data_IF_833060263285
#
_entry.id   IF_833060263285
#
_cell.length_a   1.000
_cell.length_b   1.000
_cell.length_c   1.000
_cell.angle_alpha   90.00
_cell.angle_beta   90.00
_cell.angle_gamma   90.00
#
_symmetry.space_group_name_H-M   'P 1'
#
loop_
_entity.id
_entity.type
_entity.pdbx_description
1 polymer ?
#
# COMPACT_ATOMS: atom_id res chain seq x y z
N UNK A 1 7.51 -10.81 20.51
CA UNK A 1 7.06 -10.49 18.88
C UNK A 1 8.57 -10.73 18.87
N UNK A 2 9.24 -10.78 17.55
CA UNK A 2 10.28 -11.36 17.35
C UNK A 2 11.22 -10.19 16.86
N UNK A 3 10.59 -8.80 16.91
CA UNK A 3 11.30 -7.31 16.58
C UNK A 3 11.21 -7.52 15.02
N UNK A 4 11.15 -8.48 14.08
CA UNK A 4 11.44 -8.84 12.48
C UNK A 4 10.27 -8.53 11.55
N UNK A 5 9.40 -8.75 12.37
CA UNK A 5 7.67 -8.91 11.85
C UNK A 5 7.33 -7.47 12.09
N UNK A 6 6.74 -6.66 10.83
CA UNK A 6 5.49 -5.64 11.00
C UNK A 6 4.08 -6.10 10.48
N UNK A 7 3.29 -4.98 10.48
CA UNK A 7 1.43 -5.19 10.42
C UNK A 7 1.82 -5.68 8.69
N UNK A 8 2.63 -4.83 8.13
CA UNK A 8 2.83 -4.86 6.70
C UNK A 8 3.43 -6.17 6.16
N UNK A 9 3.71 -7.22 6.83
CA UNK A 9 4.04 -8.40 6.47
C UNK A 9 3.07 -9.25 6.59
N UNK A 10 2.17 -9.17 7.41
CA UNK A 10 0.96 -9.68 7.61
C UNK A 10 0.23 -9.53 6.47
N UNK A 11 -0.26 -8.02 6.46
CA UNK A 11 -1.10 -7.53 5.20
C UNK A 11 -0.64 -8.50 3.66
N UNK A 12 0.78 -7.97 3.51
CA UNK A 12 0.80 -8.65 1.82
C UNK A 12 0.85 -9.90 2.50
N UNK A 13 1.50 -11.03 3.10
CA UNK A 13 1.00 -12.53 3.33
C UNK A 13 -0.47 -12.66 2.99
N UNK A 14 -1.52 -12.03 3.78
CA UNK A 14 -2.80 -12.40 3.52
C UNK A 14 -3.49 -11.56 2.52
N UNK A 15 -2.75 -10.37 1.66
CA UNK A 15 -3.14 -10.47 0.08
C UNK A 15 -2.85 -11.32 -0.84
N UNK A 16 -1.20 -11.79 -0.39
CA UNK A 16 -0.91 -12.85 -1.11
C UNK A 16 -1.72 -14.32 -1.02
N UNK A 17 -2.65 -14.87 -0.08
CA UNK A 17 -3.27 -15.46 0.21
C UNK A 17 -4.84 -15.58 -0.20
N UNK A 18 -5.36 -14.41 -0.68
CA UNK A 18 -6.28 -14.16 -0.88
C UNK A 18 -6.48 -14.03 -2.15
N UNK A 19 -5.31 -13.73 -3.15
CA UNK A 19 -4.74 -13.91 -4.49
C UNK A 19 -5.15 -15.40 -5.01
N UNK A 20 -5.20 -16.24 -4.03
CA UNK A 20 -5.45 -17.79 -4.08
C UNK A 20 -6.64 -18.16 -3.97
N UNK A 21 -7.31 -17.79 -3.62
CA UNK A 21 -8.71 -18.32 -3.29
C UNK A 21 -9.60 -18.23 -4.47
N UNK A 22 -9.32 -17.74 -5.56
CA UNK A 22 -10.11 -17.80 -6.17
C UNK A 22 -10.47 -18.80 -7.51
N UNK A 23 -9.87 -20.04 -7.29
CA UNK A 23 -9.73 -20.70 -8.32
C UNK A 23 -10.38 -22.21 -7.21
N UNK A 24 -11.61 -22.03 -7.55
CA UNK A 24 -12.74 -23.12 -7.04
C UNK A 24 -11.67 -24.38 -7.87
N UNK A 25 -11.54 -25.21 -6.76
CA UNK A 25 -11.83 -26.89 -7.42
C UNK A 25 -11.56 -27.65 -8.47
N UNK A 26 -10.46 -28.07 -9.05
CA UNK A 26 -10.44 -29.35 -9.70
C UNK A 26 -9.28 -30.18 -8.85
N UNK A 27 -9.49 -31.27 -8.30
CA UNK A 27 -9.46 -32.40 -7.59
C UNK A 27 -7.92 -32.92 -7.85
N UNK A 28 -6.28 -32.67 -7.37
CA UNK A 28 -5.70 -33.68 -7.49
C UNK A 28 -4.60 -32.93 -6.45
N UNK A 29 -4.17 -33.14 -5.51
CA UNK A 29 -3.04 -32.70 -4.50
C UNK A 29 -2.66 -31.35 -4.87
N UNK A 30 -2.54 -30.32 -4.27
CA UNK A 30 -1.60 -28.96 -4.19
C UNK A 30 -0.41 -29.16 -3.93
N UNK A 31 0.19 -30.01 -5.62
CA UNK A 31 1.86 -29.58 -5.12
C UNK A 31 2.48 -27.98 -4.59
N UNK A 32 3.55 -28.34 -4.10
CA UNK A 32 3.96 -26.89 -3.92
C UNK A 32 3.93 -25.92 -4.99
N UNK A 33 3.84 -26.74 -6.24
CA UNK A 33 4.34 -25.35 -7.47
C UNK A 33 2.58 -24.78 -7.80
N UNK A 34 1.79 -24.87 -7.28
CA UNK A 34 0.65 -23.92 -7.04
C UNK A 34 0.63 -23.08 -6.22
N UNK A 35 0.89 -23.39 -4.54
CA UNK A 35 1.30 -22.19 -3.62
C UNK A 35 2.55 -21.33 -3.97
N UNK A 36 3.22 -21.74 -4.60
CA UNK A 36 4.51 -21.01 -5.09
C UNK A 36 4.27 -20.35 -6.41
N UNK A 37 3.17 -20.39 -7.29
CA UNK A 37 2.32 -19.87 -8.32
C UNK A 37 1.91 -18.32 -7.60
N UNK A 38 0.94 -18.96 -6.60
CA UNK A 38 0.38 -17.61 -5.99
C UNK A 38 1.15 -16.74 -5.33
N UNK A 39 1.99 -17.12 -4.74
CA UNK A 39 3.12 -16.13 -4.05
C UNK A 39 3.67 -15.70 -5.12
N UNK A 40 3.94 -15.84 -6.31
CA UNK A 40 4.58 -14.95 -7.39
C UNK A 40 4.29 -14.23 -7.82
N UNK A 41 2.47 -14.26 -8.52
CA UNK A 41 1.64 -13.77 -8.54
C UNK A 41 1.04 -12.38 -8.07
N UNK A 42 0.72 -12.95 -6.47
CA UNK A 42 0.49 -11.63 -5.43
C UNK A 42 2.14 -11.08 -5.31
N UNK A 43 2.98 -11.32 -5.28
CA UNK A 43 4.43 -10.53 -5.38
C UNK A 43 4.15 -9.31 -6.31
N UNK A 44 4.08 -10.10 -7.45
CA UNK A 44 4.03 -9.45 -9.03
C UNK A 44 3.35 -8.38 -9.05
N UNK A 45 2.07 -8.25 -8.44
CA UNK A 45 0.81 -7.60 -7.90
C UNK A 45 1.42 -6.57 -7.10
N UNK A 46 1.76 -6.64 -6.16
CA UNK A 46 2.02 -5.97 -5.27
C UNK A 46 3.50 -5.14 -5.91
N UNK A 47 4.50 -5.56 -6.32
CA UNK A 47 5.35 -4.80 -7.01
C UNK A 47 5.13 -4.11 -8.01
N UNK A 48 3.93 -3.99 -8.71
CA UNK A 48 3.34 -4.19 -9.68
C UNK A 48 3.08 -2.13 -9.08
N UNK A 49 2.04 -1.96 -8.35
CA UNK A 49 1.99 -1.17 -7.41
C UNK A 49 3.07 0.40 -7.47
N UNK A 50 4.10 0.03 -7.00
CA UNK A 50 5.36 1.25 -7.43
C UNK A 50 5.20 1.51 -8.68
N UNK A 51 5.10 0.84 -9.86
CA UNK A 51 4.83 1.11 -11.48
C UNK A 51 3.55 1.85 -11.43
N UNK A 52 2.42 1.64 -11.19
CA UNK A 52 1.25 2.48 -11.41
C UNK A 52 0.98 3.77 -11.02
N UNK A 53 1.94 3.98 -9.51
CA UNK A 53 2.01 5.20 -9.15
C UNK A 53 3.33 6.09 -9.12
N UNK A 54 3.49 5.76 -10.72
CA UNK A 54 4.79 6.56 -10.98
C UNK A 54 4.65 7.76 -10.68
N UNK A 55 3.45 8.50 -11.36
CA UNK A 55 3.01 10.07 -10.87
C UNK A 55 3.58 10.43 -9.88
N UNK A 56 2.85 10.11 -8.80
CA UNK A 56 3.08 10.33 -7.05
C UNK A 56 4.80 10.23 -6.94
N UNK A 57 5.18 9.34 -7.11
CA UNK A 57 6.85 9.49 -6.96
C UNK A 57 7.52 10.68 -7.77
N UNK A 58 6.79 10.99 -8.63
CA UNK A 58 7.58 12.18 -9.06
C UNK A 58 6.63 13.56 -8.50
N UNK A 59 5.94 13.12 -7.92
CA UNK A 59 5.08 14.57 -7.44
C UNK A 59 5.53 14.75 -5.77
N UNK A 60 6.20 13.76 -5.34
CA UNK A 60 7.07 13.46 -4.26
C UNK A 60 8.10 14.11 -4.37
N UNK A 61 8.76 14.11 -4.99
CA UNK A 61 10.15 14.90 -5.23
C UNK A 61 9.53 16.29 -5.18
N UNK A 62 8.67 16.97 -5.16
CA UNK A 62 8.63 18.57 -5.56
C UNK A 62 8.18 19.34 -4.17
N UNK A 63 9.54 20.23 -3.99
CA UNK A 63 9.56 20.72 -2.96
C UNK A 63 9.09 22.05 -3.04
N UNK A 64 8.23 21.86 -1.86
CA UNK A 64 7.22 22.61 -1.73
C UNK A 64 7.91 24.03 -1.22
N UNK A 65 8.38 24.11 0.12
CA UNK A 65 9.21 25.59 0.24
C UNK A 65 10.01 25.78 -1.22
N UNK A 66 10.57 25.51 -1.96
CA UNK A 66 10.91 25.69 -3.00
C UNK A 66 10.19 26.83 -3.92
N UNK A 67 8.84 26.09 -4.40
CA UNK A 67 8.14 26.41 -4.73
C UNK A 67 7.47 27.79 -4.25
N UNK A 68 6.96 27.73 -2.75
CA UNK A 68 6.54 28.79 -2.40
C UNK A 68 7.50 30.15 -2.33
N UNK A 69 9.05 29.80 -1.88
CA UNK A 69 9.66 30.93 -2.10
C UNK A 69 10.22 31.35 -3.57
N UNK A 70 9.89 31.16 -4.56
CA UNK A 70 9.83 30.70 -6.13
C UNK A 70 8.47 31.98 -6.00
N UNK A 71 6.90 31.61 -5.87
CA UNK A 71 5.93 32.27 -5.60
C UNK A 71 6.09 33.88 -5.12
N UNK A 72 7.09 33.43 -3.79
CA UNK A 72 7.29 35.02 -3.33
C UNK A 72 7.87 36.24 -3.79
N UNK A 73 9.27 35.33 -4.28
CA UNK A 73 10.26 35.98 -5.66
C UNK A 73 9.24 36.54 -6.60
N UNK A 74 8.48 36.14 -7.08
CA UNK A 74 7.86 36.37 -8.19
C UNK A 74 7.09 38.15 -7.81
N UNK A 75 6.34 37.80 -6.70
CA UNK A 75 5.55 38.53 -6.12
C UNK A 75 6.38 39.98 -5.86
N UNK A 76 7.36 39.99 -5.01
CA UNK A 76 8.62 40.77 -4.68
C UNK A 76 8.92 41.44 -6.08
N UNK A 77 9.29 40.85 -7.28
CA UNK A 77 10.08 41.34 -8.00
C UNK A 77 8.86 42.04 -9.25
N UNK A 78 7.36 41.44 -9.05
CA UNK A 78 6.47 42.24 -10.05
C UNK A 78 6.07 43.55 -8.94
N UNK A 79 5.75 43.64 -7.55
CA UNK A 79 6.30 45.40 -7.38
C UNK A 79 7.32 45.88 -7.57
N UNK A 80 8.35 45.21 -7.52
CA UNK A 80 9.60 46.40 -8.69
C UNK A 80 8.73 46.89 -10.16
N UNK A 81 7.93 45.96 -10.86
CA UNK A 81 7.86 46.44 -11.84
C UNK A 81 6.25 47.42 -12.11
N UNK A 82 5.69 47.29 -10.53
CA UNK A 82 4.37 48.05 -11.00
C UNK A 82 5.60 49.34 -10.38
N UNK A 83 6.33 49.86 -9.37
CA UNK A 83 7.08 51.16 -9.41
C UNK A 83 7.37 51.66 -10.99
N UNK A 84 8.28 50.57 -11.61
CA UNK A 84 8.31 51.10 -12.85
C UNK A 84 7.09 51.94 -13.61
N UNK A 85 6.07 50.96 -13.64
CA UNK A 85 4.74 51.52 -14.21
C UNK A 85 4.68 52.85 -13.76
N UNK A 86 4.54 53.41 -12.39
CA UNK A 86 4.57 54.94 -11.84
C UNK A 86 5.20 55.45 -12.31
N UNK A 87 6.65 55.36 -13.28
CA UNK A 87 7.30 56.32 -13.68
C UNK A 87 6.42 57.00 -15.08
N UNK A 88 5.68 56.36 -15.72
CA UNK A 88 4.56 56.87 -16.61
C UNK A 88 4.23 58.27 -16.43
N UNK A 89 3.82 58.50 -15.53
CA UNK A 89 3.24 60.52 -15.00
C UNK A 89 4.18 60.78 -14.75
N UNK A 90 5.87 61.03 -15.12
CA UNK A 90 6.94 61.55 -15.21
C UNK A 90 7.38 62.29 -16.87
N UNK A 91 6.80 60.58 -17.28
CA UNK A 91 7.50 61.18 -18.59
C UNK A 91 6.61 62.25 -19.88
N UNK A 92 6.99 63.05 -20.30
CA UNK A 92 6.38 63.90 -21.55
C UNK A 92 5.94 64.32 -22.77
N UNK A 93 6.24 62.87 -23.49
CA UNK A 93 6.07 62.28 -24.67
C UNK A 93 5.70 61.18 -25.01
N UNK A 94 4.45 60.99 -25.81
CA UNK A 94 3.88 60.53 -27.19
C UNK A 94 4.29 59.04 -27.49
N UNK A 95 3.35 58.15 -27.64
CA UNK A 95 3.22 57.22 -29.20
C UNK A 95 4.07 55.76 -28.82
N UNK A 96 5.34 56.10 -28.93
CA UNK A 96 6.06 54.51 -28.41
C UNK A 96 6.27 54.11 -27.03
N UNK A 97 6.32 55.21 -26.14
CA UNK A 97 6.30 55.04 -24.47
C UNK A 97 4.83 54.48 -23.67
N UNK A 98 3.85 54.60 -24.40
CA UNK A 98 2.49 54.34 -24.69
C UNK A 98 2.57 52.56 -24.51
N UNK A 99 2.62 52.17 -25.75
CA UNK A 99 2.72 51.16 -25.81
C UNK A 99 3.23 49.61 -24.93
N UNK A 100 4.39 50.25 -24.57
CA UNK A 100 4.88 49.71 -23.35
C UNK A 100 4.59 49.89 -22.16
N UNK A 101 3.75 51.01 -21.73
CA UNK A 101 3.15 50.92 -20.40
C UNK A 101 2.09 49.95 -20.60
N UNK A 102 1.43 50.24 -21.37
CA UNK A 102 -0.14 49.32 -21.81
C UNK A 102 -0.13 48.30 -22.05
N UNK A 103 1.05 47.69 -22.65
CA UNK A 103 1.90 46.17 -22.74
C UNK A 103 2.27 45.39 -21.26
N UNK A 104 2.66 46.74 -20.60
CA UNK A 104 3.12 46.20 -19.33
C UNK A 104 1.96 46.23 -18.41
N UNK A 105 0.93 46.85 -18.44
CA UNK A 105 -0.40 46.58 -17.48
C UNK A 105 -0.80 45.71 -18.03
N UNK A 106 -1.05 44.82 -18.86
CA UNK A 106 -1.98 43.79 -18.94
C UNK A 106 -1.18 42.37 -18.67
N UNK A 107 0.46 42.92 -18.86
CA UNK A 107 1.47 41.95 -18.49
C UNK A 107 1.23 40.94 -16.63
N UNK A 108 1.28 42.89 -16.50
CA UNK A 108 1.43 43.01 -14.57
C UNK A 108 -0.40 42.21 -14.33
N UNK A 109 -1.19 42.21 -14.75
CA UNK A 109 -2.82 42.06 -14.26
C UNK A 109 -2.50 40.38 -14.42
N UNK A 110 -1.97 39.88 -15.70
CA UNK A 110 -2.21 38.32 -16.06
C UNK A 110 -1.15 37.56 -15.04
N UNK A 111 0.25 38.25 -14.57
CA UNK A 111 1.11 37.78 -13.87
C UNK A 111 0.42 37.58 -12.16
N UNK A 112 0.08 38.62 -11.74
CA UNK A 112 -0.94 38.46 -10.30
C UNK A 112 -2.25 37.80 -10.41
N UNK A 113 -2.67 37.76 -11.95
CA UNK A 113 -4.01 36.41 -11.22
C UNK A 113 -3.38 34.96 -11.38
N UNK A 114 -2.28 35.09 -12.47
CA UNK A 114 -2.03 33.67 -12.21
C UNK A 114 -0.87 33.19 -11.21
N UNK A 115 -0.28 33.85 -10.43
CA UNK A 115 0.08 34.00 -9.06
C UNK A 115 -0.62 33.67 -8.17
N UNK A 116 -1.65 34.36 -8.09
CA UNK A 116 -3.11 34.27 -7.28
C UNK A 116 -3.56 32.66 -7.21
N UNK A 117 -3.93 32.35 -8.66
CA UNK A 117 -4.24 30.71 -8.72
C UNK A 117 -3.39 29.85 -8.45
N UNK A 118 -2.46 30.23 -8.25
CA UNK A 118 -1.00 29.44 -7.63
C UNK A 118 -1.48 28.91 -6.09
N UNK A 119 -1.58 29.88 -5.18
CA UNK A 119 -2.05 30.31 -3.95
C UNK A 119 -2.69 30.08 -3.61
N UNK A 120 -4.60 29.95 -4.35
CA UNK A 120 -5.33 29.23 -3.90
C UNK A 120 -5.99 27.93 -3.54
N UNK A 121 -4.58 27.15 -3.90
CA UNK A 121 -5.07 25.72 -4.04
C UNK A 121 -5.20 25.22 -2.28
N UNK A 122 -6.20 25.14 -1.55
CA UNK A 122 -6.31 25.29 -0.31
C UNK A 122 -6.42 24.08 0.38
N UNK A 123 -5.02 23.43 0.61
CA UNK A 123 -4.71 22.46 1.04
C UNK A 123 -3.05 23.12 2.01
N UNK A 124 -3.12 23.24 3.41
CA UNK A 124 -1.83 23.49 4.25
C UNK A 124 -0.62 22.80 3.16
N UNK A 125 -0.70 21.46 3.20
CA UNK A 125 0.48 20.78 2.74
C UNK A 125 -0.30 20.06 1.32
N UNK A 126 -0.91 20.40 0.47
CA UNK A 126 -1.52 18.93 -0.56
C UNK A 126 -0.02 18.55 -1.22
N UNK A 127 1.30 18.56 -1.30
CA UNK A 127 2.58 17.54 -2.01
C UNK A 127 2.58 16.77 -0.57
N UNK A 128 2.46 16.89 0.66
CA UNK A 128 2.77 15.65 1.74
C UNK A 128 1.51 14.26 1.47
N UNK A 129 0.79 14.55 0.95
CA UNK A 129 0.18 12.96 0.72
C UNK A 129 1.17 11.93 -0.27
N UNK A 130 2.11 12.96 -1.53
CA UNK A 130 2.54 12.04 -2.67
C UNK A 130 3.72 11.93 -1.67
N UNK A 131 4.30 12.17 -0.53
CA UNK A 131 5.30 11.85 0.15
C UNK A 131 5.24 10.81 0.97
N UNK A 132 4.15 10.56 1.65
CA UNK A 132 3.76 9.41 2.26
C UNK A 132 3.88 8.19 1.93
N UNK A 133 2.93 8.75 0.70
CA UNK A 133 2.37 7.45 -0.57
C UNK A 133 4.05 6.64 -1.46
N UNK A 134 4.76 7.52 -1.29
CA UNK A 134 6.02 7.44 -1.56
C UNK A 134 6.92 6.46 -0.78
N UNK A 135 6.95 7.08 0.45
CA UNK A 135 7.56 6.18 1.50
C UNK A 135 7.10 4.80 1.86
N UNK A 136 5.43 4.77 1.77
CA UNK A 136 4.53 3.58 1.97
C UNK A 136 5.14 2.84 1.10
N UNK A 137 5.54 2.89 -0.42
CA UNK A 137 5.46 2.31 -1.63
C UNK A 137 7.00 1.80 -1.22
N UNK A 138 7.86 2.42 -1.02
CA UNK A 138 9.04 1.67 -0.52
C UNK A 138 9.37 0.96 0.62
N UNK A 139 8.67 1.24 1.76
CA UNK A 139 8.12 -0.07 2.99
C UNK A 139 7.44 -0.94 1.93
N UNK A 140 6.55 -1.25 1.66
CA UNK A 140 6.03 -2.49 0.71
C UNK A 140 6.75 -2.50 -0.23
N UNK A 141 7.89 -2.69 -1.05
CA UNK A 141 8.82 -3.17 -1.93
C UNK A 141 9.69 -3.95 -0.68
N UNK A 142 10.37 -3.29 0.61
CA UNK A 142 10.89 -4.07 1.07
C UNK A 142 10.24 -5.45 1.64
N UNK A 143 9.26 -4.95 1.89
CA UNK A 143 8.61 -6.46 2.84
C UNK A 143 8.13 -7.17 1.77
N UNK A 144 7.76 -7.18 0.56
CA UNK A 144 7.77 -7.74 -0.21
C UNK A 144 8.80 -8.67 -0.80
N UNK A 145 9.93 -7.46 -1.03
CA UNK A 145 11.09 -8.88 -0.92
C UNK A 145 11.41 -9.86 0.33
N UNK A 146 11.40 -9.54 1.41
CA UNK A 146 11.48 -10.03 2.25
C UNK A 146 10.59 -11.03 2.72
N UNK A 147 9.65 -10.48 2.17
CA UNK A 147 8.00 -11.70 2.18
C UNK A 147 8.59 -12.94 1.04
N UNK A 148 9.09 -12.92 -0.52
CA UNK A 148 9.64 -13.31 -1.03
C UNK A 148 10.90 -14.64 -1.17
N UNK A 149 11.84 -13.93 -0.18
CA UNK A 149 12.92 -14.66 0.08
C UNK A 149 12.58 -15.29 1.26
N UNK A 150 11.58 -15.68 2.15
CA UNK A 150 11.22 -16.43 3.35
C UNK A 150 11.03 -17.75 2.79
N UNK A 151 11.96 -18.99 2.81
CA UNK A 151 11.22 -20.44 2.34
C UNK A 151 10.04 -20.50 3.36
N UNK A 152 9.08 -21.02 2.75
CA UNK A 152 7.71 -21.40 3.57
C UNK A 152 7.72 -22.40 4.59
N UNK A 153 8.92 -23.15 4.68
CA UNK A 153 9.06 -24.17 5.67
C UNK A 153 9.33 -23.58 6.91
N UNK A 154 9.80 -22.17 6.83
CA UNK A 154 9.93 -21.41 8.39
C UNK A 154 8.59 -20.22 8.54
N UNK A 155 8.09 -20.62 7.98
CA UNK A 155 6.52 -19.37 7.79
C UNK A 155 5.97 -20.36 8.55
N UNK A 156 5.82 -21.56 8.72
CA UNK A 156 5.24 -22.67 9.38
C UNK A 156 6.01 -22.68 10.48
N UNK A 157 5.65 -21.59 11.59
CA UNK A 157 6.80 -22.39 13.44
C UNK A 157 5.71 -22.88 13.08
N UNK A 158 6.61 -24.57 13.08
CA UNK A 158 5.73 -25.45 14.30
C UNK A 158 4.58 -25.13 15.13
N UNK A 159 3.48 -25.28 14.49
CA UNK A 159 2.05 -25.77 15.07
C UNK A 159 2.07 -27.27 15.34
N UNK A 160 2.64 -27.56 16.33
CA UNK A 160 2.79 -28.94 16.99
C UNK A 160 1.07 -29.23 17.24
N UNK A 161 0.89 -29.77 16.21
CA UNK A 161 -0.71 -30.33 16.37
C UNK A 161 -0.74 -31.14 17.85
N UNK A 162 -1.57 -30.72 18.61
CA UNK A 162 -1.59 -31.48 19.75
C UNK A 162 -2.75 -32.61 19.34
N UNK A 163 -1.74 -34.01 18.58
CA UNK A 163 -2.45 -35.35 18.31
C UNK A 163 -2.89 -35.49 20.01
N UNK A 164 -3.96 -35.43 20.56
CA UNK A 164 -4.46 -36.30 21.63
C UNK A 164 -4.26 -37.83 21.23
N UNK A 165 -3.55 -38.64 22.10
CA UNK A 165 -3.54 -40.06 22.12
C UNK A 165 -4.55 -40.43 22.31
N UNK A 166 -5.53 -41.00 21.18
CA UNK A 166 -6.46 -41.89 22.25
C UNK A 166 -5.98 -43.24 22.45
N UNK A 167 -6.15 -43.19 24.01
CA UNK A 167 -4.79 -44.41 25.05
C UNK A 167 -4.75 -44.09 26.15
N UNK A 168 -6.26 -44.02 26.57
CA UNK A 168 -6.52 -44.34 28.45
C UNK A 168 -7.09 -45.82 27.81
N UNK A 169 -6.11 -46.83 28.04
CA UNK A 169 -7.01 -48.04 28.49
C UNK A 169 -7.41 -48.11 30.05
N UNK A 170 -8.97 -48.50 30.38
CA UNK A 170 -8.83 -48.24 31.39
C UNK A 170 -8.49 -49.87 31.98
N UNK A 171 -8.18 -49.66 33.62
CA UNK A 171 -7.68 -50.70 34.48
C UNK A 171 -8.59 -51.72 35.05
N UNK A 172 -8.37 -52.90 34.69
CA UNK A 172 -9.22 -54.23 35.10
C UNK A 172 -9.71 -54.04 36.14
N UNK A 173 -10.74 -53.97 36.10
CA UNK A 173 -11.86 -54.40 37.80
C UNK A 173 -11.82 -55.93 37.78
N UNK A 174 -11.11 -55.98 38.69
CA UNK A 174 -10.57 -57.67 39.14
C UNK A 174 -11.79 -58.07 39.93
N UNK A 175 -13.01 -59.17 39.72
CA UNK A 175 -13.75 -59.81 40.62
C UNK A 175 -14.13 -61.18 40.46
N UNK A 176 -13.99 -61.96 40.79
CA UNK A 176 -14.21 -63.70 40.79
C UNK A 176 -16.05 -63.84 41.56
N UNK A 177 -16.67 -64.58 40.77
CA UNK A 177 -16.92 -66.20 40.74
C UNK A 177 -18.54 -66.01 40.19
N UNK A 178 -18.54 -66.86 39.94
CA UNK A 178 -19.77 -67.82 40.10
C UNK A 178 -20.33 -68.53 38.30
N UNK A 179 -19.93 -69.81 37.91
CA UNK A 179 -20.82 -70.53 37.45
C UNK A 179 -22.12 -70.67 36.56
N UNK A 180 -22.22 -70.89 35.78
CA UNK A 180 -23.08 -72.31 35.22
C UNK A 180 -23.59 -72.31 34.21
N UNK A 181 -23.53 -72.93 32.94
CA UNK A 181 -24.62 -73.42 31.90
C UNK A 181 -25.12 -72.48 31.66
N UNK A 182 -25.66 -72.94 29.75
CA UNK A 182 -25.53 -74.27 29.17
C UNK A 182 -26.07 -73.63 27.64
N UNK A 183 -25.97 -73.89 26.35
CA UNK A 183 -27.04 -74.11 25.18
C UNK A 183 -27.78 -72.86 24.98
N UNK A 184 -28.15 -72.53 23.47
CA UNK A 184 -29.03 -72.76 22.41
C UNK A 184 -28.58 -72.28 21.26
N UNK A 185 -29.10 -72.55 20.23
CA UNK A 185 -28.54 -72.27 18.75
C UNK A 185 -29.94 -71.97 18.16
N UNK A 186 -29.83 -71.18 16.90
CA UNK A 186 -30.79 -70.87 16.12
C UNK A 186 -31.21 -69.76 15.27
N UNK A 187 -30.83 -69.47 14.42
CA UNK A 187 -31.80 -69.18 13.22
C UNK A 187 -32.52 -67.66 12.51
N UNK A 188 -31.70 -66.70 12.25
CA UNK A 188 -32.65 -66.83 10.44
C UNK A 188 -33.69 -65.64 10.25
N UNK A 189 -33.22 -64.92 9.27
CA UNK A 189 -34.16 -63.83 8.46
C UNK A 189 -35.12 -63.02 8.50
N UNK A 190 -34.72 -61.88 8.03
CA UNK A 190 -35.56 -61.26 7.31
C UNK A 190 -37.25 -61.30 7.33
N UNK A 191 -38.18 -60.25 7.70
CA UNK A 191 -39.18 -59.38 6.45
C UNK A 191 -38.68 -57.92 6.04
#
# INVERSE_FOLDING_TARGET
>A
TDGRTTLLHFVVKEIIRSEGFDSDQSAVNPGSGSKEQFKRDGLKLLAGLSSELSNVKRAATLEMDTLSGNILRLEADLEKVKLVLQLKETCSDQGASENFFQAMVVFLRRAEAEIKNMKTAEEPHPLRIFVVVDEFLLILDRVCRDVGRTPERVMMGSGKSFRVPAGTSLPPHRNENRRVLSSSDEDSSSS
#
